data_IF_322355617178
#
_entry.id   IF_322355617178
#
_cell.length_a   1.000
_cell.length_b   1.000
_cell.length_c   1.000
_cell.angle_alpha   90.00
_cell.angle_beta   90.00
_cell.angle_gamma   90.00
#
_symmetry.space_group_name_H-M   'P 1'
#
loop_
_entity.id
_entity.type
_entity.pdbx_description
1 polymer ?
#
# COMPACT_ATOMS: atom_id res chain seq x y z
N UNK A 1 11.67 2.49 0.87
CA UNK A 1 10.22 2.98 -0.04
C UNK A 1 9.35 2.81 1.40
N UNK A 2 8.28 3.79 1.52
CA UNK A 2 6.70 3.37 2.12
C UNK A 2 6.03 3.63 1.28
N UNK A 3 4.48 2.85 1.71
CA UNK A 3 3.76 2.68 1.08
C UNK A 3 2.66 2.61 1.92
N UNK A 4 1.56 3.58 1.41
CA UNK A 4 0.30 4.19 2.29
C UNK A 4 -0.55 4.37 2.11
N UNK A 5 -1.99 4.43 2.26
CA UNK A 5 -3.41 4.61 1.92
C UNK A 5 -3.41 5.50 1.93
N UNK A 6 -4.36 5.85 0.66
CA UNK A 6 -4.46 7.70 -0.08
C UNK A 6 -5.56 7.86 1.59
N UNK A 7 -5.83 9.50 1.62
CA UNK A 7 -6.95 9.71 2.29
C UNK A 7 -7.71 9.27 1.85
N UNK A 8 -9.08 8.93 2.60
CA UNK A 8 -10.83 8.45 2.50
C UNK A 8 -11.33 9.45 1.62
N UNK A 9 -11.15 10.80 2.02
CA UNK A 9 -11.80 11.58 1.53
C UNK A 9 -11.10 12.20 0.05
N UNK A 10 -12.11 12.69 -0.95
CA UNK A 10 -11.29 13.88 -2.02
C UNK A 10 -11.37 14.90 -1.61
N UNK A 11 -12.26 15.45 -0.31
CA UNK A 11 -12.42 16.81 0.19
C UNK A 11 -12.56 16.65 1.82
N UNK A 12 -11.58 17.53 2.47
CA UNK A 12 -11.57 17.42 3.78
C UNK A 12 -13.20 18.49 4.57
N UNK A 13 -13.28 18.01 6.08
CA UNK A 13 -14.24 19.12 6.39
C UNK A 13 -13.90 20.17 6.21
N UNK A 14 -14.66 21.54 6.25
CA UNK A 14 -14.24 23.06 5.64
C UNK A 14 -13.86 23.60 7.01
N UNK A 15 -14.09 22.59 8.14
CA UNK A 15 -13.88 23.20 9.93
C UNK A 15 -13.34 21.93 10.70
N UNK A 16 -12.79 22.30 11.69
CA UNK A 16 -12.44 21.97 12.71
C UNK A 16 -13.94 21.34 13.40
N UNK A 17 -14.52 22.39 13.53
CA UNK A 17 -16.26 22.11 14.24
C UNK A 17 -16.70 21.01 13.92
N UNK A 18 -16.81 20.91 12.93
CA UNK A 18 -17.79 19.87 11.71
C UNK A 18 -16.38 18.60 11.94
N UNK A 19 -15.81 18.48 12.02
CA UNK A 19 -14.68 16.92 12.38
C UNK A 19 -14.69 16.60 14.20
N UNK A 20 -15.18 17.72 14.65
CA UNK A 20 -14.97 17.81 16.43
C UNK A 20 -16.64 17.26 16.34
N UNK A 21 -17.62 17.91 15.96
CA UNK A 21 -19.11 17.03 15.83
C UNK A 21 -19.30 15.40 15.50
N UNK A 22 -18.24 15.16 14.65
CA UNK A 22 -18.50 13.49 14.10
C UNK A 22 -18.02 12.50 14.61
N UNK A 23 -17.59 11.92 15.26
CA UNK A 23 -16.70 10.91 15.65
C UNK A 23 -16.26 9.88 14.70
N UNK A 24 -17.27 9.64 13.72
CA UNK A 24 -16.18 8.92 12.05
C UNK A 24 -15.18 9.69 11.50
N UNK A 25 -15.54 11.13 11.93
CA UNK A 25 -14.39 12.35 11.16
C UNK A 25 -13.18 12.34 12.27
N UNK A 26 -13.81 12.26 13.39
CA UNK A 26 -12.57 11.89 14.60
C UNK A 26 -11.34 10.80 14.05
N UNK A 27 -12.14 9.74 14.33
CA UNK A 27 -11.40 8.74 13.79
C UNK A 27 -10.55 8.62 12.79
N UNK A 28 -10.91 9.19 11.43
CA UNK A 28 -10.63 8.91 10.73
C UNK A 28 -9.28 10.06 10.50
N UNK A 29 -9.42 11.91 10.81
CA UNK A 29 -8.52 12.55 10.99
C UNK A 29 -7.33 12.06 12.43
N UNK A 30 -7.54 11.28 13.13
CA UNK A 30 -6.41 10.35 13.77
C UNK A 30 -5.89 9.43 13.27
N UNK A 31 -6.04 8.49 12.55
CA UNK A 31 -5.51 8.14 11.09
C UNK A 31 -4.64 8.52 10.52
N UNK A 32 -5.37 9.74 9.64
CA UNK A 32 -4.76 10.64 8.45
C UNK A 32 -2.99 11.10 9.47
N UNK A 33 -3.76 11.74 10.58
CA UNK A 33 -2.36 12.55 11.10
C UNK A 33 -1.41 11.55 11.34
N UNK A 34 -1.95 10.05 11.99
CA UNK A 34 -0.49 9.73 11.86
C UNK A 34 0.27 8.63 10.76
N UNK A 35 -0.59 8.49 9.38
CA UNK A 35 0.20 8.18 8.15
C UNK A 35 0.81 9.29 7.35
N UNK A 36 0.66 10.94 8.10
CA UNK A 36 0.69 11.96 7.20
C UNK A 36 2.29 11.86 8.20
N UNK A 37 2.19 12.07 9.16
CA UNK A 37 3.49 11.84 10.50
C UNK A 37 4.24 10.75 9.67
N UNK A 38 4.23 9.63 9.75
CA UNK A 38 4.82 8.77 9.40
C UNK A 38 5.51 8.86 7.69
N UNK A 39 4.48 9.43 6.82
CA UNK A 39 5.17 9.77 5.42
C UNK A 39 6.32 11.28 5.42
N UNK A 40 6.01 11.70 6.46
CA UNK A 40 6.78 13.15 6.60
C UNK A 40 8.48 12.74 7.12
N UNK A 41 8.34 11.63 8.49
CA UNK A 41 9.54 11.44 8.93
C UNK A 41 10.35 10.33 7.81
N UNK A 42 9.18 9.73 6.89
CA UNK A 42 10.06 8.52 5.96
C UNK A 42 10.53 9.87 5.25
N UNK A 43 10.31 10.54 4.41
CA UNK A 43 10.48 11.48 3.37
C UNK A 43 11.55 12.13 4.24
N UNK A 44 11.52 13.10 5.33
CA UNK A 44 12.60 13.45 5.61
C UNK A 44 14.07 12.95 5.79
N UNK A 45 14.45 11.38 5.94
CA UNK A 45 15.55 10.28 5.90
C UNK A 45 15.60 10.15 4.41
N UNK A 46 14.99 10.95 3.71
CA UNK A 46 15.03 10.37 2.04
C UNK A 46 14.13 9.23 1.48
N UNK A 47 13.43 8.44 1.93
CA UNK A 47 12.49 7.44 1.48
C UNK A 47 11.18 7.94 0.88
N UNK A 48 11.43 7.39 -0.16
CA UNK A 48 10.37 7.79 -1.11
C UNK A 48 8.86 7.51 -0.81
N UNK A 49 8.09 8.10 -0.81
CA UNK A 49 6.80 8.31 -0.15
C UNK A 49 5.80 7.45 -1.04
N UNK A 50 4.94 6.55 -1.38
CA UNK A 50 3.95 6.09 -2.36
C UNK A 50 2.81 5.66 -1.86
N UNK A 51 1.79 6.47 -2.36
CA UNK A 51 0.20 5.63 -1.95
C UNK A 51 -0.91 4.81 -2.77
N UNK A 52 -1.71 4.42 -2.11
CA UNK A 52 -2.50 3.51 -2.77
C UNK A 52 -4.24 4.30 -2.83
N UNK A 53 -5.10 4.28 -3.82
CA UNK A 53 -6.44 4.92 -2.92
C UNK A 53 -6.47 3.37 -2.07
N UNK A 54 -7.51 4.46 -1.06
CA UNK A 54 -8.22 3.41 0.32
C UNK A 54 -9.11 2.80 0.11
N UNK A 55 -9.92 3.35 -1.31
CA UNK A 55 -11.41 2.29 -1.63
C UNK A 55 -11.19 0.92 -2.07
N UNK A 56 -9.81 1.28 -2.75
CA UNK A 56 -9.39 0.01 -3.96
C UNK A 56 -8.76 -1.21 -2.82
N UNK A 57 -8.92 -2.23 -3.54
CA UNK A 57 -8.37 -3.59 -2.96
C UNK A 57 -6.96 -3.67 -3.58
N UNK A 58 -5.68 -3.28 -2.65
CA UNK A 58 -4.81 -3.62 -3.34
C UNK A 58 -4.30 -4.93 -4.12
N UNK A 59 -5.18 -5.71 -3.85
CA UNK A 59 -4.72 -6.63 -4.54
C UNK A 59 -5.42 -6.82 -5.92
N UNK A 60 -6.50 -6.01 -6.24
CA UNK A 60 -6.59 -5.86 -7.81
C UNK A 60 -5.55 -4.78 -8.19
N UNK A 61 -5.18 -3.31 -7.36
CA UNK A 61 -4.00 -2.66 -7.89
C UNK A 61 -2.70 -3.38 -8.03
N UNK A 62 -2.46 -4.19 -7.86
CA UNK A 62 -0.99 -5.27 -7.41
C UNK A 62 -1.50 -6.23 -8.89
N UNK A 63 -2.41 -7.35 -9.49
CA UNK A 63 -2.50 -7.55 -10.15
C UNK A 63 -2.45 -6.71 -11.44
N UNK A 64 -2.90 -5.42 -11.77
CA UNK A 64 -3.09 -4.41 -12.50
C UNK A 64 -1.71 -3.89 -13.21
N UNK A 65 -0.77 -3.76 -11.79
CA UNK A 65 0.38 -3.27 -11.77
C UNK A 65 1.20 -4.13 -12.45
N UNK A 66 0.71 -5.74 -12.08
CA UNK A 66 2.24 -6.53 -12.35
C UNK A 66 1.17 -7.12 -13.86
N UNK A 67 0.56 -6.76 -14.33
CA UNK A 67 -0.28 -7.79 -15.69
C UNK A 67 -0.65 -9.06 -15.49
N UNK A 68 -1.39 -9.17 -14.35
CA UNK A 68 -1.32 -10.71 -13.93
C UNK A 68 -2.93 -10.75 -13.51
N UNK A 69 -3.35 -12.20 -13.42
CA UNK A 69 -4.75 -12.11 -12.43
C UNK A 69 -4.75 -12.57 -10.85
N UNK A 70 -5.80 -11.26 -10.64
CA UNK A 70 -6.29 -11.19 -9.06
C UNK A 70 -5.76 -12.79 -8.18
N UNK A 71 -5.97 -13.56 -8.93
CA UNK A 71 -5.74 -15.11 -8.04
C UNK A 71 -4.36 -15.69 -7.71
N UNK A 72 -3.42 -15.28 -8.99
CA UNK A 72 -1.59 -15.54 -8.71
C UNK A 72 -1.01 -14.18 -8.35
N UNK A 73 -1.57 -12.89 -7.63
CA UNK A 73 -1.34 -11.80 -6.81
C UNK A 73 -1.80 -12.72 -5.44
N UNK A 74 -2.91 -13.17 -5.40
CA UNK A 74 -3.36 -13.91 -4.11
C UNK A 74 -2.54 -15.64 -3.54
N UNK A 75 -2.03 -15.71 -4.78
CA UNK A 75 -1.09 -16.91 -4.67
C UNK A 75 0.70 -16.28 -4.38
N UNK A 76 0.82 -15.31 -4.77
CA UNK A 76 2.69 -15.12 -4.03
C UNK A 76 1.88 -14.01 -2.77
N UNK A 77 0.84 -13.40 -2.14
CA UNK A 77 0.53 -13.16 -0.84
C UNK A 77 0.38 -14.30 0.17
N UNK A 78 -0.14 -15.61 -0.24
CA UNK A 78 -0.08 -16.57 0.35
C UNK A 78 1.50 -17.25 0.33
N UNK A 79 1.80 -17.56 -0.60
CA UNK A 79 3.83 -17.68 -0.30
C UNK A 79 4.33 -16.92 0.47
N UNK A 80 4.12 -15.57 0.78
CA UNK A 80 4.87 -14.43 1.60
C UNK A 80 4.65 -14.99 2.96
N UNK A 81 3.21 -15.40 3.00
CA UNK A 81 2.73 -15.96 4.75
C UNK A 81 3.09 -17.00 5.28
N UNK A 82 3.76 -18.16 3.73
CA UNK A 82 4.15 -19.67 4.48
C UNK A 82 5.67 -18.95 4.67
N UNK A 83 6.35 -18.12 4.16
CA UNK A 83 7.99 -17.86 4.38
C UNK A 83 8.18 -16.92 5.44
N UNK A 84 6.99 -15.85 5.67
CA UNK A 84 6.98 -14.95 7.01
C UNK A 84 6.83 -15.68 8.50
N UNK A 85 5.50 -16.98 8.27
CA UNK A 85 5.62 -17.60 9.49
C UNK A 85 4.24 -17.14 9.95
N UNK A 86 3.47 -17.42 11.06
CA UNK A 86 2.50 -16.67 11.94
C UNK A 86 3.13 -15.97 12.70
N UNK A 87 2.34 -14.53 13.10
CA UNK A 87 0.33 -14.53 12.30
C UNK A 87 0.96 -13.59 11.05
N UNK A 88 0.55 -14.34 10.12
CA UNK A 88 -0.04 -14.04 9.15
C UNK A 88 -1.28 -13.45 8.85
N UNK A 89 -1.99 -12.11 9.33
CA UNK A 89 -3.13 -11.44 9.28
C UNK A 89 -3.69 -10.52 8.36
N UNK A 90 -4.85 -10.33 8.35
CA UNK A 90 -4.90 -9.37 7.22
C UNK A 90 -4.55 -8.38 6.80
N UNK A 91 -4.20 -7.45 7.64
CA UNK A 91 -3.72 -6.61 7.50
C UNK A 91 -1.81 -6.15 6.83
N UNK A 92 -1.42 -7.69 7.37
CA UNK A 92 -0.06 -7.94 6.34
C UNK A 92 -0.10 -8.28 5.04
N UNK A 93 -1.30 -8.82 4.43
CA UNK A 93 -1.64 -9.37 3.40
C UNK A 93 -2.18 -7.94 2.75
N UNK A 94 -2.92 -7.07 2.86
CA UNK A 94 -3.07 -5.61 2.60
C UNK A 94 -2.11 -5.09 2.19
N UNK A 95 -1.06 -5.07 3.56
CA UNK A 95 0.25 -4.53 3.34
C UNK A 95 1.11 -5.01 2.04
N UNK A 96 1.70 -6.35 2.17
CA UNK A 96 2.08 -7.11 0.78
C UNK A 96 1.32 -7.21 -0.19
N UNK A 97 0.05 -6.80 -0.51
CA UNK A 97 -0.62 -6.72 -1.81
C UNK A 97 -0.31 -4.77 -2.32
N UNK A 98 -0.78 -3.99 -1.45
CA UNK A 98 0.05 -2.90 -1.48
C UNK A 98 1.42 -2.53 -2.27
N UNK A 99 2.52 -3.73 -1.16
CA UNK A 99 3.65 -3.33 -2.01
C UNK A 99 4.20 -3.65 -3.20
N UNK A 100 3.23 -5.07 -3.88
CA UNK A 100 3.37 -5.72 -5.00
C UNK A 100 2.61 -4.65 -6.48
N UNK A 101 2.06 -3.37 -5.67
CA UNK A 101 1.12 -2.65 -6.92
C UNK A 101 2.28 -1.83 -7.35
N UNK A 102 3.54 -1.45 -6.19
CA UNK A 102 4.45 -0.88 -6.51
C UNK A 102 5.78 -1.23 -6.90
N UNK A 103 5.99 -2.24 -6.30
CA UNK A 103 7.29 -2.85 -6.82
C UNK A 103 7.50 -3.73 -7.14
N UNK A 104 5.96 -4.84 -8.02
CA UNK A 104 5.82 -5.96 -8.44
C UNK A 104 6.67 -5.82 -9.55
N UNK A 105 6.32 -4.81 -10.47
CA UNK A 105 6.39 -4.01 -11.53
C UNK A 105 7.61 -4.20 -11.82
N UNK A 106 8.54 -3.25 -10.98
CA UNK A 106 9.72 -2.88 -10.90
C UNK A 106 10.97 -4.24 -11.06
N UNK A 107 10.29 -5.22 -10.03
CA UNK A 107 11.37 -6.51 -9.85
C UNK A 107 10.81 -7.15 -11.14
N UNK A 108 9.60 -7.38 -11.56
CA UNK A 108 9.79 -8.04 -13.05
C UNK A 108 10.89 -7.12 -14.18
N UNK A 109 10.65 -5.89 -14.32
CA UNK A 109 11.70 -5.42 -15.11
C UNK A 109 13.14 -5.46 -15.16
N UNK A 110 13.53 -5.32 -13.44
CA UNK A 110 15.12 -6.06 -13.31
C UNK A 110 15.11 -6.98 -13.78
N UNK A 111 14.10 -8.11 -14.00
CA UNK A 111 14.84 -9.91 -14.31
C UNK A 111 14.60 -9.82 -15.62
N UNK A 112 14.04 -8.76 -16.63
CA UNK A 112 14.11 -8.57 -18.08
C UNK A 112 14.85 -7.81 -18.51
N UNK A 113 16.20 -7.50 -17.17
CA UNK A 113 17.35 -6.91 -18.69
C UNK A 113 18.23 -7.63 -19.10
N UNK A 114 19.46 -6.92 -19.64
CA UNK A 114 20.55 -7.72 -20.51
C UNK A 114 21.11 -9.25 -19.95
N UNK A 115 21.36 -8.96 -18.33
CA UNK A 115 21.84 -10.34 -17.48
C UNK A 115 21.11 -11.31 -17.29
N UNK A 116 19.56 -11.45 -17.80
CA UNK A 116 18.97 -12.71 -17.91
C UNK A 116 18.62 -13.50 -19.25
N UNK A 117 19.36 -13.06 -20.24
CA UNK A 117 19.26 -13.50 -21.69
C UNK A 117 20.25 -14.19 -22.20
N UNK A 118 21.24 -14.32 -20.86
CA UNK A 118 22.75 -15.26 -20.83
C UNK A 118 22.98 -16.36 -20.05
N UNK A 119 21.53 -16.68 -19.06
CA UNK A 119 21.47 -17.59 -18.46
C UNK A 119 20.66 -19.04 -19.16
#
# INVERSE_FOLDING_TARGET
>A
MLILPASPYDRLPDSLEEVLRSRPLTYAADGMLYRESLAEAAAGIGMEVRRYPRRTDPTVLAAEAMGVGVAEVASIIARFGREAGTPWRKDHKVAAAAALSVLGPRIRQAGTGPAAMMR
#
